data_IF_798702183785
#
_entry.id   IF_798702183785
#
_cell.length_a   1.000
_cell.length_b   1.000
_cell.length_c   1.000
_cell.angle_alpha   90.00
_cell.angle_beta   90.00
_cell.angle_gamma   90.00
#
_symmetry.space_group_name_H-M   'P 1'
#
loop_
_entity.id
_entity.type
_entity.pdbx_description
1 polymer ?
#
# COMPACT_ATOMS: atom_id res chain seq x y z
N UNK A 1 2.33 -3.93 -21.13
CA UNK A 1 1.76 -3.99 -20.11
C UNK A 1 0.40 -3.37 -19.95
N UNK A 2 -0.57 -4.00 -19.24
CA UNK A 2 -2.14 -3.09 -19.02
C UNK A 2 -2.23 -2.86 -18.23
N UNK A 3 -2.54 -1.77 -17.71
CA UNK A 3 -2.32 -0.88 -16.86
C UNK A 3 -4.19 -0.32 -16.48
N UNK A 4 -4.41 -1.14 -15.13
CA UNK A 4 -5.88 -0.56 -14.78
C UNK A 4 -5.98 0.70 -13.44
N UNK A 5 -5.87 1.58 -13.69
CA UNK A 5 -5.75 2.58 -12.91
C UNK A 5 -7.31 2.90 -12.08
N UNK A 6 -7.17 2.87 -10.40
CA UNK A 6 -8.59 3.03 -9.84
C UNK A 6 -8.83 4.14 -9.38
N UNK A 7 -10.35 4.51 -10.17
CA UNK A 7 -10.91 5.65 -9.18
C UNK A 7 -11.44 5.40 -8.23
N UNK A 8 -10.63 5.09 -7.41
CA UNK A 8 -11.36 5.37 -5.76
C UNK A 8 -12.20 6.05 -5.23
N UNK A 9 -13.27 5.87 -4.21
CA UNK A 9 -13.84 6.71 -3.12
C UNK A 9 -12.97 7.72 -2.50
N UNK A 10 -12.78 9.00 -2.25
CA UNK A 10 -11.61 9.74 -1.75
C UNK A 10 -12.30 10.12 -0.62
N UNK A 11 -12.05 9.96 0.94
CA UNK A 11 -11.78 10.89 1.92
C UNK A 11 -11.52 12.49 2.33
N UNK A 12 -12.34 12.91 2.74
CA UNK A 12 -13.08 13.25 3.52
C UNK A 12 -14.73 13.01 3.15
N UNK A 13 -14.85 12.58 2.14
CA UNK A 13 -16.68 12.02 1.81
C UNK A 13 -16.72 10.99 2.00
N UNK A 14 -15.99 10.06 1.24
CA UNK A 14 -15.73 8.50 1.43
C UNK A 14 -14.69 8.20 2.43
N UNK A 15 -14.75 7.97 3.50
CA UNK A 15 -13.62 7.63 4.84
C UNK A 15 -13.47 5.85 4.33
N UNK A 16 -11.97 5.79 4.90
CA UNK A 16 -12.05 4.20 5.01
C UNK A 16 -12.59 3.43 5.71
N UNK A 17 -13.02 2.31 4.97
CA UNK A 17 -12.13 1.47 4.31
C UNK A 17 -12.79 1.60 2.74
N UNK A 18 -13.71 2.65 2.43
CA UNK A 18 -14.15 3.19 0.97
C UNK A 18 -13.06 2.80 0.09
N UNK A 19 -12.26 3.49 -0.04
CA UNK A 19 -10.80 3.18 -1.10
C UNK A 19 -10.35 1.60 -1.17
N UNK A 20 -10.35 0.68 -0.35
CA UNK A 20 -9.62 -0.48 0.10
C UNK A 20 -11.04 -1.07 -1.16
N UNK A 21 -12.27 -0.96 -0.40
CA UNK A 21 -13.35 -1.91 -1.03
C UNK A 21 -13.56 -1.37 -2.81
N UNK A 22 -13.16 -0.07 -3.01
CA UNK A 22 -13.42 0.14 -4.96
C UNK A 22 -12.26 -0.30 -5.45
N UNK A 23 -10.84 -0.40 -4.69
CA UNK A 23 -9.62 -1.46 -5.47
C UNK A 23 -9.77 -2.53 -5.33
N UNK A 24 -10.37 -3.39 -4.69
CA UNK A 24 -10.88 -4.81 -4.42
C UNK A 24 -12.15 -4.95 -5.39
N UNK A 25 -13.18 -4.55 -5.76
CA UNK A 25 -13.62 -4.77 -6.45
C UNK A 25 -13.41 -4.38 -7.82
N UNK A 26 -12.07 -3.37 -7.96
CA UNK A 26 -11.65 -3.70 -9.70
C UNK A 26 -11.01 -4.84 -9.58
N UNK A 27 -10.20 -5.26 -8.82
CA UNK A 27 -9.09 -6.63 -8.55
C UNK A 27 -10.22 -7.40 -9.24
N UNK A 28 -11.30 -8.10 -8.54
CA UNK A 28 -11.94 -8.49 -8.40
C UNK A 28 -12.87 -9.14 -10.39
N UNK A 29 -13.49 -7.73 -11.11
CA UNK A 29 -13.55 -7.22 -12.34
C UNK A 29 -12.87 -8.04 -12.79
N UNK A 30 -11.58 -7.22 -12.69
CA UNK A 30 -10.46 -8.15 -13.43
C UNK A 30 -10.49 -9.25 -13.71
N UNK A 31 -10.13 -9.70 -12.87
CA UNK A 31 -10.36 -11.11 -12.14
C UNK A 31 -11.33 -12.11 -12.87
N UNK A 32 -12.38 -11.80 -12.58
CA UNK A 32 -13.51 -12.38 -13.21
C UNK A 32 -13.67 -12.17 -14.73
N UNK A 33 -12.89 -11.26 -15.31
CA UNK A 33 -12.68 -10.92 -16.73
C UNK A 33 -14.37 -10.29 -16.98
N UNK A 34 -14.60 -9.56 -16.51
CA UNK A 34 -16.07 -8.93 -16.85
C UNK A 34 -15.77 -7.81 -17.95
N UNK A 35 -14.85 -6.70 -17.64
CA UNK A 35 -14.50 -6.29 -18.80
C UNK A 35 -13.82 -6.87 -20.23
N UNK A 36 -14.47 -7.10 -21.69
CA UNK A 36 -13.97 -7.58 -22.79
C UNK A 36 -12.52 -7.49 -23.09
N UNK A 37 -12.37 -6.03 -22.78
CA UNK A 37 -10.89 -5.94 -23.29
C UNK A 37 -9.82 -6.02 -22.64
N UNK A 38 -10.18 -6.36 -20.82
CA UNK A 38 -9.09 -7.29 -20.40
C UNK A 38 -9.45 -8.46 -20.15
N UNK A 39 -10.45 -9.14 -20.52
CA UNK A 39 -10.76 -10.67 -20.87
C UNK A 39 -9.76 -11.24 -22.11
N UNK A 40 -9.74 -10.18 -23.08
CA UNK A 40 -9.05 -10.74 -24.36
C UNK A 40 -7.56 -10.32 -24.43
N UNK A 41 -6.81 -9.04 -23.23
CA UNK A 41 -5.55 -8.56 -23.33
C UNK A 41 -5.04 -9.44 -22.27
N UNK A 42 -5.91 -9.12 -20.72
CA UNK A 42 -5.16 -9.61 -19.29
C UNK A 42 -5.10 -10.81 -19.01
N UNK A 43 -3.20 -10.96 -18.70
CA UNK A 43 -2.90 -12.21 -18.53
C UNK A 43 -2.91 -12.28 -16.74
N UNK A 44 -3.70 -13.03 -16.75
CA UNK A 44 -3.99 -12.92 -15.17
C UNK A 44 -2.92 -13.96 -14.14
N UNK A 45 -2.02 -14.58 -14.82
CA UNK A 45 -1.04 -15.28 -14.66
C UNK A 45 0.15 -14.43 -14.10
N UNK A 46 0.46 -13.29 -14.09
CA UNK A 46 1.45 -12.09 -14.20
C UNK A 46 0.52 -10.63 -13.98
N UNK A 47 -0.39 -10.11 -12.79
CA UNK A 47 -1.21 -9.52 -12.45
C UNK A 47 0.39 -8.83 -11.24
N UNK A 48 0.31 -7.38 -11.31
CA UNK A 48 0.68 -6.74 -10.61
C UNK A 48 -0.14 -6.05 -9.75
N UNK A 49 -0.06 -5.36 -8.73
CA UNK A 49 -0.14 -4.00 -7.51
C UNK A 49 0.48 -3.24 -7.54
N UNK A 50 0.11 -2.09 -7.43
CA UNK A 50 0.92 -0.95 -6.91
C UNK A 50 0.36 0.48 -6.89
N UNK A 51 1.26 1.38 -6.25
CA UNK A 51 0.57 2.61 -5.88
C UNK A 51 1.64 3.51 -5.45
N UNK A 52 1.42 4.88 -5.42
CA UNK A 52 2.65 5.92 -4.46
C UNK A 52 1.66 6.43 -3.25
N UNK A 53 2.34 6.40 -2.28
CA UNK A 53 1.82 7.01 -0.78
C UNK A 53 0.72 6.01 -0.72
N UNK A 54 -0.29 6.72 -0.19
CA UNK A 54 -1.90 6.79 0.30
C UNK A 54 -2.37 4.81 -1.04
N UNK A 55 -1.90 5.17 -1.79
CA UNK A 55 -1.92 4.54 -3.43
C UNK A 55 -1.14 3.09 -2.65
N UNK A 56 0.27 3.04 -2.09
CA UNK A 56 0.61 1.96 -1.94
C UNK A 56 -0.11 1.57 -0.59
N UNK A 57 -0.32 2.11 -0.55
CA UNK A 57 -1.15 1.51 1.28
C UNK A 57 -2.46 0.78 0.79
N UNK A 58 -3.18 1.63 -0.39
CA UNK A 58 -4.51 0.61 -0.81
C UNK A 58 -3.65 -0.53 -1.38
N UNK A 59 -2.73 -0.52 -2.43
CA UNK A 59 -2.62 -2.04 -2.86
C UNK A 59 -1.92 -3.13 -1.87
N UNK A 60 -1.28 -2.34 -1.23
CA UNK A 60 -0.87 -3.72 0.17
C UNK A 60 -1.64 -4.50 0.97
N UNK A 61 -3.04 -3.86 0.84
CA UNK A 61 -3.86 -3.78 1.70
C UNK A 61 -5.10 -4.79 0.86
N UNK A 62 -4.84 -4.55 -0.54
CA UNK A 62 -5.67 -5.57 -1.39
C UNK A 62 -4.79 -6.60 -1.49
N UNK A 63 -3.43 -6.92 -1.22
CA UNK A 63 -2.88 -8.05 -1.56
C UNK A 63 -2.77 -8.79 -0.33
N UNK A 64 -2.89 -8.02 0.84
CA UNK A 64 -3.29 -9.14 2.14
C UNK A 64 -4.67 -9.55 1.93
N UNK A 65 -5.81 -8.87 1.16
CA UNK A 65 -6.83 -9.46 1.53
C UNK A 65 -7.26 -10.64 0.52
N UNK A 66 -6.49 -10.44 -0.75
CA UNK A 66 -6.23 -11.52 -1.65
C UNK A 66 -5.90 -12.95 -0.84
N UNK A 67 -4.67 -13.00 0.66
CA UNK A 67 -4.78 -13.95 0.81
C UNK A 67 -5.38 -14.25 1.90
N UNK A 68 -6.39 -13.37 2.09
CA UNK A 68 -7.24 -14.15 3.31
C UNK A 68 -8.52 -14.40 2.66
N UNK A 69 -9.19 -13.73 1.11
CA UNK A 69 -10.20 -14.08 1.29
C UNK A 69 -10.50 -14.96 -0.05
N UNK A 70 -9.21 -14.83 -0.91
CA UNK A 70 -9.06 -15.81 -2.19
C UNK A 70 -9.61 -15.09 -2.81
N UNK A 71 -9.15 -14.96 -4.06
CA UNK A 71 -9.27 -14.42 -5.76
C UNK A 71 -9.00 -15.30 -7.02
N UNK A 72 -8.11 -16.43 -6.92
CA UNK A 72 -8.19 -17.21 -8.14
C UNK A 72 -7.27 -16.61 -8.72
N UNK A 73 -6.56 -15.75 -8.78
CA UNK A 73 -5.18 -14.25 -9.35
C UNK A 73 -4.23 -14.52 -8.38
N UNK A 74 -3.09 -15.05 -8.90
CA UNK A 74 -1.60 -15.04 -8.41
C UNK A 74 -1.27 -13.38 -8.94
N UNK A 75 -1.03 -12.31 -7.56
CA UNK A 75 -0.16 -11.55 -7.76
C UNK A 75 1.55 -11.95 -8.14
N UNK A 76 1.82 -11.51 -9.30
CA UNK A 76 3.05 -11.51 -9.20
C UNK A 76 4.41 -10.59 -8.98
N UNK A 77 3.71 -9.54 -8.51
CA UNK A 77 4.45 -8.41 -7.96
C UNK A 77 3.93 -6.96 -7.16
N UNK A 78 4.17 -6.57 -6.26
CA UNK A 78 3.93 -5.22 -5.50
C UNK A 78 4.95 -4.53 -5.84
N UNK A 79 4.71 -3.21 -6.38
CA UNK A 79 5.27 -2.21 -6.01
C UNK A 79 4.62 -0.71 -5.19
N UNK A 80 5.42 -0.76 -4.14
CA UNK A 80 4.91 0.24 -3.17
C UNK A 80 6.08 1.64 -3.11
N UNK A 81 5.12 2.72 -3.42
CA UNK A 81 5.84 3.63 -3.46
C UNK A 81 5.70 4.76 -2.20
N UNK A 82 6.88 5.29 -1.51
CA UNK A 82 6.67 6.15 -0.71
C UNK A 82 5.82 6.08 0.39
N UNK A 83 5.33 4.30 0.85
CA UNK A 83 4.09 3.85 1.61
C UNK A 83 3.42 4.94 2.89
N UNK A 84 2.43 5.04 2.48
CA UNK A 84 1.83 5.71 4.22
C UNK A 84 1.32 4.47 4.75
N UNK A 85 1.94 4.15 5.93
CA UNK A 85 1.78 3.34 7.33
C UNK A 85 1.56 4.20 8.46
N UNK A 86 1.29 3.07 9.58
CA UNK A 86 1.68 3.66 11.32
C UNK A 86 0.90 5.12 11.41
N UNK A 87 0.89 4.72 13.10
CA UNK A 87 0.02 5.94 13.31
C UNK A 87 1.45 7.27 14.37
N UNK A 88 3.01 6.09 14.47
CA UNK A 88 3.81 7.14 15.02
C UNK A 88 4.44 7.95 13.85
N UNK A 89 4.94 9.46 13.69
CA UNK A 89 5.44 9.76 13.06
C UNK A 89 7.09 9.63 13.36
N UNK A 90 7.48 8.90 12.24
CA UNK A 90 9.30 8.54 12.89
C UNK A 90 9.90 9.58 11.48
N UNK A 91 11.08 10.37 12.41
CA UNK A 91 12.19 11.18 11.44
C UNK A 91 11.24 12.88 11.41
N UNK A 92 11.71 13.14 9.88
CA UNK A 92 11.12 14.31 9.54
C UNK A 92 9.87 14.61 9.56
N UNK A 93 8.55 13.84 9.40
CA UNK A 93 6.90 14.01 10.17
C UNK A 93 6.74 14.38 11.71
N UNK A 94 8.22 14.01 12.32
CA UNK A 94 7.87 14.35 13.76
C UNK A 94 8.29 16.09 14.01
N UNK A 95 9.13 16.73 12.63
CA UNK A 95 9.40 17.56 12.98
C UNK A 95 8.67 18.56 12.46
N UNK A 96 7.61 18.28 11.02
CA UNK A 96 6.38 19.12 10.70
C UNK A 96 5.41 19.07 11.69
N UNK A 97 4.87 18.19 12.30
CA UNK A 97 3.46 18.13 12.97
C UNK A 97 4.10 18.98 14.44
N UNK A 98 5.22 18.84 14.80
CA UNK A 98 5.78 19.94 16.18
C UNK A 98 5.36 21.27 15.77
N UNK A 99 5.22 21.46 14.16
CA UNK A 99 4.94 23.35 13.62
C UNK A 99 3.75 23.52 13.97
N UNK A 100 2.93 22.67 13.82
CA UNK A 100 1.37 22.52 14.20
C UNK A 100 0.11 22.94 12.74
N UNK A 101 1.00 22.31 11.78
CA UNK A 101 0.47 22.83 10.56
C UNK A 101 -0.79 21.76 9.67
N UNK A 102 -1.04 20.93 10.33
CA UNK A 102 -2.04 19.85 9.62
C UNK A 102 -2.75 18.87 10.40
N UNK A 103 -4.26 18.80 10.13
CA UNK A 103 -4.99 17.57 10.92
C UNK A 103 -4.57 16.93 10.53
N UNK A 104 -4.51 15.45 11.61
CA UNK A 104 -4.04 13.86 11.64
C UNK A 104 -4.12 13.54 10.09
N UNK A 105 -3.46 13.10 9.13
CA UNK A 105 -3.71 12.81 7.85
C UNK A 105 -5.22 11.44 8.27
N UNK A 106 -4.45 10.73 9.25
CA UNK A 106 -5.32 9.45 10.03
C UNK A 106 -7.03 10.56 9.81
N UNK A 107 -7.04 11.04 11.33
CA UNK A 107 -7.94 11.80 10.93
C UNK A 107 -9.27 12.00 9.86
N UNK A 108 -8.89 12.24 8.80
CA UNK A 108 -9.30 12.91 7.71
C UNK A 108 -10.04 11.50 6.99
N UNK A 109 -8.94 10.78 7.09
CA UNK A 109 -8.76 9.09 6.27
C UNK A 109 -10.04 8.62 6.71
N UNK A 110 -9.71 8.10 8.35
CA UNK A 110 -9.79 7.03 8.87
C UNK A 110 -10.71 7.63 10.11
N UNK A 111 -11.45 8.28 10.39
CA UNK A 111 -11.98 8.97 11.28
C UNK A 111 -12.60 8.14 12.52
N UNK A 112 -11.78 8.48 13.83
CA UNK A 112 -12.20 7.36 15.15
C UNK A 112 -12.01 6.02 15.12
N UNK A 113 -10.80 5.79 13.87
CA UNK A 113 -9.61 4.69 14.05
C UNK A 113 -8.83 4.74 14.94
N UNK A 114 -8.69 3.56 15.94
CA UNK A 114 -6.87 3.18 16.62
C UNK A 114 -6.54 3.16 15.35
N UNK A 115 -5.33 3.96 14.77
CA UNK A 115 -4.30 3.30 13.63
C UNK A 115 -3.21 2.42 14.42
N UNK A 116 -3.07 3.08 15.54
CA UNK A 116 -1.78 1.12 16.09
C UNK A 116 -2.47 0.11 16.45
N UNK A 117 -3.79 0.05 16.33
CA UNK A 117 -4.71 -1.15 16.19
C UNK A 117 -5.07 -1.29 15.14
N UNK A 118 -4.79 -1.17 14.13
CA UNK A 118 -5.56 -1.23 12.88
C UNK A 118 -4.52 -1.88 12.05
N UNK A 119 -4.53 -3.35 12.11
CA UNK A 119 -3.53 -3.70 11.20
C UNK A 119 -3.32 -3.28 9.37
N UNK A 120 -4.53 -2.89 9.23
CA UNK A 120 -4.48 -2.13 7.76
C UNK A 120 -3.33 -0.93 7.65
N UNK A 121 -3.86 -0.27 8.94
CA UNK A 121 -3.23 1.34 8.81
C UNK A 121 -1.86 1.24 9.39
N UNK A 122 -1.46 0.24 10.13
CA UNK A 122 -0.27 -0.52 11.16
C UNK A 122 0.01 -1.96 11.39
N UNK A 123 0.73 -2.25 9.93
CA UNK A 123 0.89 -3.66 10.03
C UNK A 123 2.10 -4.23 10.95
N UNK A 124 3.03 -2.44 10.97
CA UNK A 124 4.49 -2.97 11.80
C UNK A 124 3.64 -3.11 13.53
N UNK A 125 2.58 -3.06 13.99
CA UNK A 125 2.35 -2.57 15.44
C UNK A 125 2.16 -4.74 16.26
N UNK A 126 2.74 -4.24 17.04
CA UNK A 126 3.84 -5.29 18.28
C UNK A 126 2.53 -6.54 17.67
N UNK A 127 2.99 -7.36 17.44
CA UNK A 127 2.20 -9.21 17.00
C UNK A 127 1.53 -9.22 16.03
N UNK A 128 1.40 -8.33 14.63
CA UNK A 128 1.00 -8.46 13.83
C UNK A 128 1.72 -8.32 12.44
N UNK A 129 3.41 -8.16 12.75
CA UNK A 129 4.15 -8.23 11.58
C UNK A 129 4.23 -9.57 10.90
N UNK A 130 4.07 -11.03 12.05
CA UNK A 130 3.44 -12.27 11.68
C UNK A 130 2.52 -12.63 10.49
N UNK A 131 1.43 -11.42 10.09
CA UNK A 131 0.89 -11.80 9.00
C UNK A 131 1.36 -11.17 7.80
N UNK A 132 2.89 -10.78 7.68
CA UNK A 132 2.88 -10.07 6.79
C UNK A 132 3.94 -11.62 5.89
N UNK A 133 3.99 -12.79 6.52
CA UNK A 133 4.13 -13.76 5.77
C UNK A 133 3.22 -14.40 4.97
N UNK A 134 1.72 -13.93 5.12
CA UNK A 134 0.49 -14.04 4.30
C UNK A 134 0.34 -13.58 3.20
N UNK A 135 1.61 -12.35 2.96
CA UNK A 135 1.01 -11.31 1.86
C UNK A 135 1.34 -12.15 0.57
N UNK A 136 -0.01 -12.56 -0.10
CA UNK A 136 -0.23 -12.85 -1.28
C UNK A 136 0.67 -11.92 -2.20
N UNK A 137 2.11 -12.07 -2.26
CA UNK A 137 2.79 -11.68 -3.49
C UNK A 137 4.24 -12.13 -3.69
N UNK A 138 4.83 -12.95 -5.32
CA UNK A 138 5.59 -13.17 -5.25
C UNK A 138 7.19 -12.46 -5.35
N UNK A 139 6.91 -11.09 -5.54
CA UNK A 139 7.72 -10.16 -5.20
C UNK A 139 7.37 -8.16 -5.00
N UNK A 140 7.53 -8.35 -4.42
CA UNK A 140 7.58 -6.98 -3.16
C UNK A 140 8.82 -5.79 -3.46
N UNK A 141 8.68 -4.46 -4.47
CA UNK A 141 9.34 -3.51 -4.30
C UNK A 141 9.00 -3.02 -3.34
N UNK A 142 9.70 -2.14 -2.82
CA UNK A 142 9.35 -1.08 -1.60
C UNK A 142 10.50 0.52 -2.03
N UNK A 143 9.69 1.32 -2.56
CA UNK A 143 10.45 2.33 -3.15
C UNK A 143 10.40 3.91 -2.10
N UNK A 144 11.32 4.04 -1.72
CA UNK A 144 11.95 4.90 -1.04
C UNK A 144 12.72 6.22 -1.59
N UNK A 145 12.44 7.53 -0.97
CA UNK A 145 13.81 8.87 -1.34
C UNK A 145 13.89 8.89 -0.65
N UNK A 146 15.30 9.92 -0.48
CA UNK A 146 16.00 10.24 0.59
C UNK A 146 15.84 11.37 1.43
N UNK A 147 14.97 12.06 0.63
CA UNK A 147 14.66 13.50 1.50
C UNK A 147 13.28 13.35 2.05
N UNK A 148 12.35 12.01 1.71
CA UNK A 148 11.07 11.68 1.75
C UNK A 148 10.62 11.75 3.66
N UNK A 149 9.64 12.23 3.95
CA UNK A 149 9.52 11.84 5.21
C UNK A 149 9.33 10.75 5.66
N UNK A 150 8.27 10.05 4.28
CA UNK A 150 8.13 8.72 4.43
C UNK A 150 8.93 7.11 4.38
N UNK A 151 9.92 7.89 4.30
CA UNK A 151 11.04 6.94 4.21
C UNK A 151 11.56 5.64 5.24
N UNK A 152 11.45 6.45 6.16
CA UNK A 152 12.08 5.43 7.26
C UNK A 152 10.71 4.34 7.51
N UNK A 153 9.64 4.99 7.08
CA UNK A 153 8.44 3.72 7.10
C UNK A 153 8.02 2.92 5.82
N UNK A 154 8.54 3.41 4.18
CA UNK A 154 9.30 2.49 4.00
C UNK A 154 10.25 1.43 4.23
N UNK A 155 11.21 1.66 4.89
CA UNK A 155 12.29 1.07 5.13
C UNK A 155 12.06 0.05 6.34
N UNK A 156 11.23 0.67 7.49
CA UNK A 156 10.06 0.12 8.35
C UNK A 156 9.39 -1.56 8.07
N UNK A 157 8.61 -0.99 6.88
CA UNK A 157 7.68 -1.91 6.57
C UNK A 157 8.71 -3.13 5.35
N UNK A 158 10.04 -2.54 4.77
CA UNK A 158 10.99 -3.56 4.01
C UNK A 158 11.69 -4.65 4.88
N UNK A 159 12.26 -4.21 6.12
CA UNK A 159 12.70 -4.72 7.02
C UNK A 159 11.32 -5.99 7.82
N UNK A 160 10.15 -5.67 8.04
CA UNK A 160 9.35 -5.82 8.55
C UNK A 160 8.98 -6.95 7.71
N UNK A 161 8.66 -6.96 6.26
CA UNK A 161 8.42 -8.10 5.40
C UNK A 161 9.65 -9.03 5.39
N UNK A 162 10.87 -8.81 5.34
CA UNK A 162 12.22 -9.44 5.80
C UNK A 162 12.04 -10.59 6.94
N UNK A 163 11.70 -9.98 8.12
CA UNK A 163 11.27 -10.38 9.19
C UNK A 163 10.37 -11.52 10.09
N UNK A 164 9.01 -11.25 8.77
CA UNK A 164 8.56 -12.29 8.82
C UNK A 164 7.98 -13.26 7.96
N UNK A 165 9.22 -13.88 6.89
CA UNK A 165 9.14 -14.70 6.86
C UNK A 165 8.44 -14.84 5.25
N UNK A 166 8.21 -14.25 5.32
CA UNK A 166 7.47 -13.92 3.11
C UNK A 166 8.24 -15.03 2.59
N UNK A 167 7.73 -15.74 2.02
CA UNK A 167 8.77 -16.29 0.71
C UNK A 167 8.97 -15.64 -0.20
N UNK A 168 8.26 -14.85 -0.62
CA UNK A 168 8.53 -13.75 -1.98
C UNK A 168 9.90 -13.19 -1.75
N UNK A 169 10.51 -12.35 -3.18
CA UNK A 169 11.34 -11.65 -2.90
C UNK A 169 11.27 -10.05 -2.63
N UNK A 170 12.09 -9.74 -1.30
CA UNK A 170 11.42 -8.44 -1.08
C UNK A 170 12.82 -7.26 -1.56
N UNK A 171 12.74 -5.97 -2.44
CA UNK A 171 13.29 -5.25 -2.57
C UNK A 171 13.29 -3.63 -2.01
N UNK A 172 14.38 -3.41 -1.80
CA UNK A 172 14.19 -1.82 -1.76
C UNK A 172 14.89 -0.74 -2.60
N UNK A 173 14.29 -0.29 -3.27
CA UNK A 173 14.58 0.70 -3.92
C UNK A 173 15.04 1.97 -3.42
N UNK A 174 16.04 2.58 -2.93
CA UNK A 174 16.50 3.50 -2.48
C UNK A 174 16.52 5.07 -3.74
N UNK A 175 16.39 6.48 -4.29
CA UNK A 175 16.86 7.05 -4.99
C UNK A 175 17.72 7.93 -3.92
N UNK A 176 18.95 8.53 -4.56
CA UNK A 176 19.56 9.36 -4.48
C UNK A 176 18.99 10.81 -4.97
N UNK A 177 18.79 11.77 -3.47
CA UNK A 177 18.46 13.30 -4.15
C UNK A 177 16.66 13.90 -4.56
N UNK A 178 15.92 13.10 -4.54
CA UNK A 178 14.64 13.97 -4.75
C UNK A 178 13.85 14.20 -3.25
N UNK A 179 13.36 15.02 -3.39
CA UNK A 179 11.49 15.31 -2.21
C UNK A 179 10.59 14.53 -2.76
N UNK A 180 10.08 14.01 -1.82
CA UNK A 180 8.73 13.45 -2.34
C UNK A 180 7.67 13.11 -3.18
N UNK A 181 7.74 13.00 -4.60
CA UNK A 181 7.43 13.33 -5.57
C UNK A 181 5.91 13.63 -5.34
N UNK A 182 5.70 15.24 -5.76
CA UNK A 182 4.74 15.66 -5.71
C UNK A 182 4.21 16.04 -7.05
N UNK A 183 5.47 15.27 -8.10
CA UNK A 183 5.03 15.74 -9.61
C UNK A 183 4.80 14.44 -10.46
N UNK A 184 3.69 14.90 -10.63
CA UNK A 184 2.71 14.03 -12.16
C UNK A 184 2.60 15.75 -12.93
N UNK A 185 3.51 16.32 -13.11
CA UNK A 185 3.17 17.11 -14.64
C UNK A 185 3.89 16.50 -15.77
#
# INVERSE_FOLDING_TARGET
MLVVSVEYRRAPEHPLPAAYDDAWATLRCAAARVDPWLAERGNLARVFLGGDSAGANIAHNVAMRVATEGLGVRIEGSILIHLVLGEKEIGVEEAERRRGKMKGFWEVVSPGTEVAKDPRLNPMAEGKEERLRTLECERVMVAVEEKDALRERGREYYEGLKRSGLEGRVELLESEREEHVTDLN
#
